data_IF_986381434685
#
_entry.id   IF_986381434685
#
_cell.length_a   1.000
_cell.length_b   1.000
_cell.length_c   1.000
_cell.angle_alpha   90.00
_cell.angle_beta   90.00
_cell.angle_gamma   90.00
#
_symmetry.space_group_name_H-M   'P 1'
#
loop_
_entity.id
_entity.type
_entity.pdbx_description
1 polymer ?
#
# COMPACT_ATOMS: atom_id res chain seq x y z
N UNK A 1 4.63 -63.43 10.85
CA UNK A 1 3.74 -62.93 9.76
C UNK A 1 3.31 -61.89 10.60
N UNK A 2 2.84 -61.52 12.08
CA UNK A 2 2.34 -60.96 12.64
C UNK A 2 3.45 -59.35 12.86
N UNK A 3 5.01 -59.74 13.10
CA UNK A 3 6.01 -59.18 12.89
C UNK A 3 6.42 -57.97 11.74
N UNK A 4 5.61 -58.47 10.40
CA UNK A 4 6.07 -58.01 8.85
C UNK A 4 5.24 -56.74 8.93
N UNK A 5 4.25 -56.88 9.41
CA UNK A 5 3.16 -56.22 9.30
C UNK A 5 2.93 -54.73 10.36
N UNK A 6 3.56 -55.46 11.21
CA UNK A 6 3.96 -53.94 12.59
C UNK A 6 4.91 -52.93 11.42
N UNK A 7 6.19 -53.54 10.99
CA UNK A 7 7.33 -52.65 10.14
C UNK A 7 6.26 -51.83 8.66
N UNK A 8 5.72 -52.67 7.93
CA UNK A 8 4.55 -51.58 7.08
C UNK A 8 3.72 -50.97 7.47
N UNK A 9 3.11 -50.63 8.82
CA UNK A 9 2.73 -50.21 9.60
C UNK A 9 3.57 -48.62 9.53
N UNK A 10 4.57 -49.17 10.37
CA UNK A 10 5.77 -48.09 11.27
C UNK A 10 6.16 -47.30 9.71
N UNK A 11 6.39 -47.88 8.75
CA UNK A 11 6.53 -46.88 7.63
C UNK A 11 5.70 -46.15 6.79
N UNK A 12 4.71 -47.24 6.98
CA UNK A 12 3.46 -46.52 6.11
C UNK A 12 3.23 -45.11 7.58
N UNK A 13 3.55 -45.05 8.65
CA UNK A 13 3.37 -43.73 9.37
C UNK A 13 4.61 -42.79 9.39
N UNK A 14 5.66 -43.26 9.20
CA UNK A 14 6.49 -42.38 8.67
C UNK A 14 6.74 -41.85 7.08
N UNK A 15 6.25 -42.27 6.49
CA UNK A 15 5.98 -41.65 4.86
C UNK A 15 5.12 -40.37 4.56
N UNK A 16 4.33 -40.02 6.20
CA UNK A 16 3.64 -38.53 6.54
C UNK A 16 4.09 -38.11 7.22
N UNK A 17 5.29 -37.72 7.46
CA UNK A 17 6.49 -36.87 7.96
C UNK A 17 6.23 -36.08 6.60
N UNK A 18 5.69 -35.40 5.73
CA UNK A 18 5.16 -33.99 5.06
C UNK A 18 6.07 -33.10 6.14
N UNK A 19 7.20 -32.92 5.73
CA UNK A 19 8.20 -31.87 5.49
C UNK A 19 6.57 -30.74 5.55
N UNK A 20 6.39 -30.12 6.66
CA UNK A 20 5.43 -28.90 6.36
C UNK A 20 5.84 -27.92 6.55
N UNK A 21 6.00 -27.30 5.05
CA UNK A 21 7.19 -26.25 4.75
C UNK A 21 6.90 -24.87 5.80
N UNK A 22 7.79 -24.45 6.35
CA UNK A 22 7.79 -23.13 7.19
C UNK A 22 6.82 -22.19 6.55
N UNK A 23 5.49 -22.51 7.69
CA UNK A 23 4.52 -21.64 7.57
C UNK A 23 4.91 -20.22 7.41
N UNK A 24 4.54 -18.69 6.50
CA UNK A 24 4.59 -17.49 6.57
C UNK A 24 4.55 -17.08 8.08
N UNK A 25 4.90 -16.38 8.74
CA UNK A 25 5.24 -16.28 10.14
C UNK A 25 5.02 -14.47 10.30
N UNK A 26 4.11 -14.42 11.28
CA UNK A 26 4.06 -12.93 11.57
C UNK A 26 5.32 -12.36 12.07
N UNK A 27 5.58 -10.78 12.00
CA UNK A 27 7.03 -10.23 12.27
C UNK A 27 7.66 -9.41 10.94
N UNK A 28 8.50 -8.77 11.49
CA UNK A 28 9.28 -8.37 9.83
C UNK A 28 10.70 -9.94 10.22
N UNK A 29 10.81 -9.77 8.62
CA UNK A 29 11.54 -10.40 8.86
C UNK A 29 12.64 -9.56 7.72
N UNK A 30 13.92 -9.89 7.93
CA UNK A 30 14.81 -8.43 6.77
C UNK A 30 15.45 -9.06 5.65
N UNK A 31 15.37 -10.28 5.91
CA UNK A 31 16.12 -11.53 5.02
C UNK A 31 14.73 -11.81 3.79
N UNK A 32 13.39 -12.16 4.40
CA UNK A 32 12.54 -12.12 3.36
C UNK A 32 12.58 -10.76 2.71
N UNK A 33 12.17 -9.50 3.80
CA UNK A 33 12.35 -8.52 2.70
C UNK A 33 13.35 -8.06 1.66
N UNK A 34 14.71 -7.94 1.69
CA UNK A 34 15.86 -8.20 1.20
C UNK A 34 15.62 -9.10 -0.57
N UNK A 35 15.27 -10.51 -0.20
CA UNK A 35 14.96 -10.97 -1.55
C UNK A 35 12.99 -10.52 -2.18
N UNK A 36 12.34 -9.51 -1.15
CA UNK A 36 11.27 -8.64 -1.69
C UNK A 36 11.94 -7.50 -2.88
N UNK A 37 12.32 -6.78 -1.99
CA UNK A 37 13.20 -5.97 -2.94
C UNK A 37 14.29 -6.51 -4.57
N UNK A 38 14.72 -7.44 -4.31
CA UNK A 38 15.15 -8.24 -5.60
C UNK A 38 14.14 -8.59 -6.57
N UNK A 39 13.22 -8.89 -5.99
CA UNK A 39 12.11 -9.42 -7.10
C UNK A 39 11.32 -7.84 -6.93
N UNK A 40 11.20 -6.64 -6.51
CA UNK A 40 10.82 -5.64 -6.79
C UNK A 40 12.01 -4.68 -8.33
N UNK A 41 13.16 -4.95 -8.08
CA UNK A 41 14.03 -4.48 -9.26
C UNK A 41 13.72 -5.57 -10.63
N UNK A 42 13.62 -6.42 -10.22
CA UNK A 42 13.42 -7.62 -11.44
C UNK A 42 11.99 -7.40 -12.34
N UNK A 43 11.19 -6.48 -11.75
CA UNK A 43 9.71 -6.00 -11.95
C UNK A 43 10.08 -5.11 -12.88
N UNK A 44 10.93 -4.10 -12.26
CA UNK A 44 11.65 -2.65 -13.24
C UNK A 44 12.20 -2.77 -14.51
N UNK A 45 11.93 -2.14 -15.28
CA UNK A 45 12.36 -1.79 -16.46
C UNK A 45 13.78 -0.68 -16.33
N UNK A 46 14.54 -0.84 -15.73
CA UNK A 46 15.11 -0.21 -15.99
C UNK A 46 16.82 -1.10 -15.44
N UNK A 47 17.23 -1.26 -16.48
CA UNK A 47 18.51 -2.37 -16.45
C UNK A 47 19.55 -1.80 -15.42
N UNK A 48 19.79 -0.64 -16.04
CA UNK A 48 20.89 -0.21 -14.67
C UNK A 48 21.06 -0.51 -13.37
N UNK A 49 19.46 -0.78 -13.03
CA UNK A 49 19.37 -0.71 -10.91
C UNK A 49 19.57 -2.48 -11.08
N UNK A 50 19.12 -3.13 -12.01
CA UNK A 50 19.66 -4.60 -12.35
C UNK A 50 20.76 -5.00 -11.82
N UNK A 51 21.71 -4.31 -12.10
CA UNK A 51 23.11 -4.62 -12.28
C UNK A 51 23.85 -4.74 -11.28
N UNK A 52 23.20 -3.40 -10.01
CA UNK A 52 23.28 -3.22 -8.64
C UNK A 52 22.81 -4.44 -7.52
N UNK A 53 21.84 -4.84 -8.00
CA UNK A 53 21.36 -5.89 -7.02
C UNK A 53 20.87 -6.67 -7.25
N UNK A 54 21.45 -7.77 -6.76
CA UNK A 54 21.13 -9.28 -7.36
C UNK A 54 20.00 -10.19 -7.62
N UNK A 55 19.81 -10.98 -8.64
CA UNK A 55 18.40 -11.36 -8.89
C UNK A 55 17.82 -12.24 -7.85
N UNK A 56 16.90 -12.26 -8.26
CA UNK A 56 16.18 -13.52 -6.67
C UNK A 56 16.15 -14.73 -6.72
N UNK A 57 17.40 -14.85 -5.60
CA UNK A 57 17.41 -16.12 -5.17
C UNK A 57 16.87 -17.55 -4.69
N UNK A 58 15.75 -17.29 -4.25
CA UNK A 58 14.43 -17.71 -3.58
C UNK A 58 13.57 -17.73 -4.31
N UNK A 59 13.25 -16.85 -5.09
CA UNK A 59 12.37 -16.46 -5.82
C UNK A 59 12.30 -16.90 -7.79
N UNK A 60 11.42 -17.50 -8.27
CA UNK A 60 11.34 -17.72 -9.49
C UNK A 60 9.79 -16.89 -10.22
N UNK A 61 10.20 -16.51 -11.15
CA UNK A 61 8.95 -15.44 -12.07
C UNK A 61 7.66 -16.57 -12.47
N UNK A 62 6.76 -16.51 -12.07
CA UNK A 62 5.78 -17.26 -12.26
C UNK A 62 4.26 -16.86 -13.44
N UNK A 63 4.02 -15.71 -13.25
CA UNK A 63 3.33 -14.93 -13.87
C UNK A 63 3.56 -13.23 -14.43
N UNK A 64 3.49 -13.01 -15.08
CA UNK A 64 3.57 -11.24 -15.63
C UNK A 64 2.17 -10.70 -16.31
N UNK A 65 1.91 -9.65 -15.87
CA UNK A 65 0.45 -9.42 -16.34
C UNK A 65 0.96 -8.62 -17.64
N UNK A 66 -0.26 -8.35 -18.31
CA UNK A 66 -0.58 -7.15 -19.29
C UNK A 66 -0.25 -5.98 -18.39
N UNK A 67 -0.18 -4.81 -19.30
CA UNK A 67 -0.25 -3.26 -18.73
C UNK A 67 -1.62 -3.61 -18.61
N UNK A 68 -2.00 -2.36 -17.49
CA UNK A 68 -3.57 -2.32 -17.64
C UNK A 68 -3.98 -1.38 -16.68
N UNK A 69 -5.33 -0.47 -16.93
CA UNK A 69 -5.74 0.70 -16.64
C UNK A 69 -4.53 1.89 -16.98
N UNK A 70 -4.12 2.59 -15.86
CA UNK A 70 -2.90 3.39 -15.37
C UNK A 70 -1.73 2.99 -15.77
N UNK A 71 -1.24 2.56 -16.41
CA UNK A 71 0.38 1.74 -16.73
C UNK A 71 0.40 0.78 -15.48
N UNK A 72 -0.95 0.43 -15.05
CA UNK A 72 -0.60 -0.74 -14.00
C UNK A 72 0.17 -2.12 -14.59
N UNK A 73 1.23 -2.90 -14.16
CA UNK A 73 1.34 -4.31 -13.85
C UNK A 73 1.45 -4.56 -12.50
N UNK A 74 1.50 -6.59 -12.48
CA UNK A 74 1.70 -6.92 -11.57
C UNK A 74 2.66 -8.15 -12.24
N UNK A 75 3.23 -8.80 -10.96
CA UNK A 75 3.71 -10.32 -11.40
C UNK A 75 3.36 -10.88 -10.01
N UNK A 76 3.61 -12.10 -10.14
CA UNK A 76 3.56 -13.94 -9.46
C UNK A 76 4.76 -14.33 -9.65
N UNK A 77 5.44 -14.65 -8.51
CA UNK A 77 6.55 -14.86 -7.96
C UNK A 77 6.27 -15.99 -6.99
N UNK A 78 7.01 -17.07 -7.69
CA UNK A 78 6.93 -18.47 -6.18
C UNK A 78 8.23 -18.53 -5.62
N UNK A 79 8.16 -17.90 -4.20
CA UNK A 79 9.47 -18.08 -2.97
C UNK A 79 9.29 -19.75 -2.64
N UNK A 80 10.55 -20.21 -2.64
CA UNK A 80 10.59 -21.59 -2.32
C UNK A 80 9.65 -22.88 -2.52
N UNK A 81 9.34 -22.25 -3.62
CA UNK A 81 7.73 -23.23 -4.08
C UNK A 81 6.60 -23.25 -3.27
N UNK A 82 6.62 -22.62 -2.24
CA UNK A 82 5.26 -22.57 -1.15
C UNK A 82 4.80 -21.10 -0.95
N UNK A 83 5.10 -20.29 -0.85
CA UNK A 83 4.33 -18.91 -0.88
C UNK A 83 4.68 -17.90 -2.25
N UNK A 84 3.10 -17.54 -2.35
CA UNK A 84 3.21 -16.92 -3.61
C UNK A 84 3.46 -14.87 -3.28
N UNK A 85 4.31 -14.50 -4.67
CA UNK A 85 4.58 -12.82 -4.23
C UNK A 85 3.59 -12.24 -5.16
N UNK A 86 2.87 -11.50 -4.54
CA UNK A 86 2.27 -10.49 -5.93
C UNK A 86 2.88 -9.10 -5.83
N UNK A 87 3.79 -8.74 -6.74
CA UNK A 87 4.47 -7.83 -6.63
C UNK A 87 3.62 -6.64 -7.46
N UNK A 88 3.19 -5.71 -7.04
CA UNK A 88 2.97 -4.68 -7.85
C UNK A 88 4.09 -3.28 -8.32
N UNK A 89 3.82 -3.02 -9.81
CA UNK A 89 5.21 -2.52 -10.22
C UNK A 89 4.77 -1.00 -9.35
N UNK A 90 6.04 -0.26 -9.20
CA UNK A 90 5.85 1.28 -9.04
C UNK A 90 5.64 1.99 -10.42
N UNK A 91 6.04 3.87 -9.97
CA UNK A 91 5.87 4.48 -11.39
C UNK A 91 6.16 4.06 -12.83
N UNK A 92 6.04 4.57 -13.70
CA UNK A 92 6.92 4.32 -15.17
C UNK A 92 7.00 6.06 -15.51
N UNK A 93 7.89 5.77 -16.24
CA UNK A 93 7.94 7.57 -17.11
C UNK A 93 6.50 7.80 -17.89
N UNK A 94 5.74 6.91 -17.71
CA UNK A 94 4.45 6.65 -18.68
C UNK A 94 3.64 7.92 -18.05
N UNK A 95 3.01 8.84 -18.99
CA UNK A 95 1.88 10.30 -18.19
C UNK A 95 0.69 9.65 -17.49
N UNK A 96 0.10 8.65 -17.86
CA UNK A 96 -1.01 7.57 -17.05
C UNK A 96 -0.28 7.11 -16.18
N UNK A 97 0.25 6.53 -15.47
CA UNK A 97 1.17 5.92 -14.28
C UNK A 97 1.69 6.94 -13.36
N UNK A 98 1.96 8.35 -14.05
CA UNK A 98 1.83 8.93 -12.88
C UNK A 98 0.91 10.13 -12.38
N UNK A 99 -0.84 10.03 -13.45
CA UNK A 99 -1.72 10.09 -13.34
C UNK A 99 -2.32 9.40 -12.13
N UNK A 100 -1.94 8.29 -11.81
CA UNK A 100 -2.45 7.49 -10.84
C UNK A 100 -1.88 8.14 -9.22
N UNK A 101 -0.79 8.41 -9.78
CA UNK A 101 -0.10 9.09 -7.86
C UNK A 101 -0.49 10.66 -8.06
N UNK A 102 -1.21 11.33 -8.80
CA UNK A 102 -1.73 12.78 -8.90
C UNK A 102 -3.19 12.83 -8.46
N UNK A 103 -3.62 12.01 -9.02
CA UNK A 103 -5.38 11.72 -8.56
C UNK A 103 -5.82 11.35 -7.25
N UNK A 104 -5.17 12.52 -6.67
CA UNK A 104 -5.10 12.06 -4.55
C UNK A 104 -6.12 12.82 -4.20
N UNK A 105 -7.11 13.13 -4.38
CA UNK A 105 -8.89 13.29 -3.69
C UNK A 105 -9.02 12.26 -2.99
N UNK A 106 -9.43 12.17 -2.04
CA UNK A 106 -10.05 10.86 -1.06
C UNK A 106 -11.38 10.17 -1.60
N UNK A 107 -11.79 9.00 -1.44
CA UNK A 107 -13.02 8.45 -2.13
C UNK A 107 -13.97 7.54 -0.97
N UNK A 108 -14.37 7.04 -0.53
CA UNK A 108 -14.91 6.55 0.97
C UNK A 108 -14.05 4.80 0.63
N UNK A 109 -13.71 4.47 1.41
CA UNK A 109 -13.24 3.33 1.91
C UNK A 109 -14.15 1.80 1.26
N UNK A 110 -15.43 2.46 0.90
CA UNK A 110 -16.47 1.33 0.54
C UNK A 110 -17.28 2.04 0.07
N UNK A 111 -17.62 1.67 -1.26
CA UNK A 111 -18.64 1.66 -2.48
C UNK A 111 -18.64 1.15 -3.95
N UNK A 112 -18.55 2.03 -4.81
CA UNK A 112 -18.13 1.44 -6.11
C UNK A 112 -17.82 2.59 -6.90
N UNK A 113 -16.80 2.19 -8.22
CA UNK A 113 -15.83 2.66 -9.09
C UNK A 113 -16.64 2.07 -10.48
N UNK A 114 -17.15 3.41 -10.92
CA UNK A 114 -17.69 2.94 -12.76
C UNK A 114 -16.28 2.92 -13.29
N UNK A 115 -15.24 1.95 -13.55
CA UNK A 115 -14.14 1.93 -14.03
C UNK A 115 -14.05 1.96 -15.64
N UNK A 116 -15.21 1.41 -16.25
CA UNK A 116 -15.27 1.01 -18.19
C UNK A 116 -16.42 0.59 -18.00
N UNK A 117 -17.01 0.45 -19.64
CA UNK A 117 -18.39 -0.36 -20.07
C UNK A 117 -18.45 -1.67 -19.39
N UNK A 118 -19.20 -2.35 -18.60
CA UNK A 118 -19.51 -3.58 -18.12
C UNK A 118 -18.49 -3.94 -16.98
N UNK A 119 -17.68 -2.94 -16.62
CA UNK A 119 -16.85 -3.25 -15.37
C UNK A 119 -17.16 -2.34 -14.01
N UNK A 120 -17.67 -2.34 -13.19
CA UNK A 120 -17.90 -1.91 -11.95
C UNK A 120 -17.15 -2.56 -10.81
N UNK A 121 -16.11 -1.50 -10.21
CA UNK A 121 -15.60 -1.84 -9.11
C UNK A 121 -16.55 -2.08 -7.65
N UNK A 122 -16.85 -2.71 -7.21
CA UNK A 122 -17.49 -3.19 -5.83
C UNK A 122 -16.26 -3.35 -5.13
N UNK A 123 -16.09 -2.59 -3.78
CA UNK A 123 -15.45 -2.66 -2.61
C UNK A 123 -15.68 -1.99 -1.58
N UNK A 124 -15.09 -2.83 0.05
CA UNK A 124 -15.63 -2.74 0.84
C UNK A 124 -13.84 -2.60 1.63
N UNK A 125 -13.47 -2.04 1.52
CA UNK A 125 -12.00 -2.13 2.56
C UNK A 125 -12.15 -1.54 4.02
N UNK A 126 -12.74 -1.17 4.63
CA UNK A 126 -13.16 -1.34 5.54
C UNK A 126 -14.41 -0.58 5.63
N UNK A 127 -15.18 -1.15 7.13
CA UNK A 127 -16.74 -0.74 7.29
C UNK A 127 -16.98 0.61 7.78
N UNK A 128 -15.66 1.44 8.23
CA UNK A 128 -15.84 2.25 8.95
C UNK A 128 -16.29 3.57 7.80
N UNK A 129 -17.76 3.99 8.07
CA UNK A 129 -18.11 5.32 6.96
C UNK A 129 -17.17 6.21 7.02
N UNK A 130 -16.36 6.77 7.99
CA UNK A 130 -15.26 8.08 7.86
C UNK A 130 -13.89 7.59 6.98
N UNK A 131 -13.95 6.25 6.84
CA UNK A 131 -12.69 5.74 6.32
C UNK A 131 -12.41 6.46 4.59
N UNK A 132 -11.67 6.89 4.40
CA UNK A 132 -11.23 6.92 2.95
C UNK A 132 -10.36 6.88 2.53
N UNK A 133 -10.06 6.62 0.98
CA UNK A 133 -8.60 6.29 0.16
C UNK A 133 -8.51 7.03 -0.46
N UNK A 134 -6.87 6.82 -1.39
CA UNK A 134 -6.61 7.53 -2.50
C UNK A 134 -6.99 7.05 -3.62
N UNK A 135 -7.71 7.58 -4.54
CA UNK A 135 -8.69 7.31 -5.70
C UNK A 135 -7.81 6.64 -6.23
N UNK A 136 -6.90 7.73 -7.11
CA UNK A 136 -5.69 6.92 -7.95
C UNK A 136 -5.78 5.93 -8.16
N UNK A 137 -5.19 5.07 -6.37
CA UNK A 137 -4.68 3.85 -6.08
C UNK A 137 -6.23 2.97 -6.04
N UNK A 138 -7.04 3.26 -5.95
CA UNK A 138 -8.22 2.68 -6.21
C UNK A 138 -8.29 2.34 -7.20
N UNK A 139 -8.52 3.20 -8.18
CA UNK A 139 -8.65 2.64 -9.78
C UNK A 139 -8.09 1.49 -10.40
N UNK A 140 -6.50 1.97 -9.96
CA UNK A 140 -5.38 1.20 -9.95
C UNK A 140 -5.68 -0.41 -9.46
N UNK A 141 -6.05 -0.13 -7.68
CA UNK A 141 -6.73 -1.70 -7.40
C UNK A 141 -7.65 -2.67 -8.29
N UNK A 142 -8.80 -1.49 -8.77
CA UNK A 142 -9.61 -2.13 -9.32
C UNK A 142 -8.98 -2.98 -10.53
N UNK A 143 -8.16 -2.46 -11.50
CA UNK A 143 -7.48 -3.06 -12.44
C UNK A 143 -6.64 -4.76 -12.04
N UNK A 144 -5.96 -4.20 -11.04
CA UNK A 144 -5.53 -5.27 -10.89
C UNK A 144 -5.30 -6.40 -10.02
N UNK A 145 -6.88 -5.93 -9.13
CA UNK A 145 -7.22 -7.40 -8.31
C UNK A 145 -7.92 -8.33 -9.24
N UNK A 146 -9.04 -7.22 -10.40
CA UNK A 146 -9.78 -8.25 -11.55
C UNK A 146 -8.42 -8.86 -12.06
N UNK A 147 -7.15 -9.09 -12.01
CA UNK A 147 -6.32 -10.31 -12.76
C UNK A 147 -5.74 -10.92 -11.71
N UNK A 148 -5.31 -10.32 -10.33
CA UNK A 148 -4.70 -10.90 -9.19
C UNK A 148 -5.86 -12.26 -9.02
N UNK A 149 -7.15 -11.74 -8.47
CA UNK A 149 -8.11 -12.58 -7.30
C UNK A 149 -7.95 -14.41 -8.82
N UNK A 150 -8.50 -14.62 -9.89
CA UNK A 150 -8.19 -15.44 -10.57
C UNK A 150 -7.14 -16.31 -10.13
N UNK A 151 -6.11 -15.67 -10.31
CA UNK A 151 -4.20 -16.14 -10.06
C UNK A 151 -4.07 -17.03 -8.77
N UNK A 152 -4.72 -16.03 -7.49
CA UNK A 152 -4.83 -16.16 -6.11
C UNK A 152 -5.55 -17.83 -6.04
N UNK A 153 -6.91 -18.09 -6.50
CA UNK A 153 -7.22 -19.12 -6.68
C UNK A 153 -6.50 -19.97 -7.21
N UNK A 154 -5.76 -20.14 -8.50
CA UNK A 154 -5.25 -21.16 -9.14
C UNK A 154 -4.21 -21.44 -7.86
N UNK A 155 -3.62 -20.63 -7.31
CA UNK A 155 -2.44 -21.16 -6.62
C UNK A 155 -2.85 -21.57 -5.10
N UNK A 156 -3.66 -21.39 -5.18
CA UNK A 156 -4.64 -21.95 -3.84
C UNK A 156 -5.48 -23.20 -3.76
N UNK A 157 -5.58 -23.31 -5.43
CA UNK A 157 -5.96 -24.53 -6.07
C UNK A 157 -4.44 -25.65 -5.92
N UNK A 158 -3.80 -25.32 -6.39
CA UNK A 158 -2.15 -25.84 -6.22
C UNK A 158 -1.93 -26.39 -4.83
N UNK A 159 -2.56 -25.91 -3.49
CA UNK A 159 -2.05 -25.99 -2.45
C UNK A 159 -1.66 -25.01 -1.98
N UNK A 160 -1.26 -23.69 -2.13
CA UNK A 160 -0.34 -22.40 -1.86
C UNK A 160 -1.44 -22.14 -0.72
N UNK A 161 -1.14 -21.34 0.00
CA UNK A 161 -1.47 -21.01 1.80
C UNK A 161 -0.88 -19.51 2.04
N UNK A 162 -0.03 -19.33 1.39
CA UNK A 162 1.23 -18.43 1.82
C UNK A 162 1.32 -16.87 0.86
N UNK A 163 0.85 -16.22 1.18
CA UNK A 163 0.44 -14.94 0.20
C UNK A 163 1.93 -13.69 0.82
N UNK A 164 2.64 -13.05 0.26
CA UNK A 164 3.10 -12.25 0.65
C UNK A 164 2.51 -10.89 -0.81
N UNK A 165 1.68 -9.77 -0.19
CA UNK A 165 1.46 -8.61 -1.42
C UNK A 165 2.74 -7.44 -1.15
N UNK A 166 3.17 -6.95 -1.97
CA UNK A 166 4.50 -6.02 -2.62
C UNK A 166 4.43 -5.17 -3.25
N UNK A 167 5.20 -4.11 -2.82
CA UNK A 167 5.54 -2.99 -4.10
C UNK A 167 6.39 -1.37 -3.61
N UNK A 168 6.61 -0.92 -4.35
CA UNK A 168 7.73 -0.16 -4.13
C UNK A 168 7.20 1.48 -4.75
N UNK A 169 7.52 2.27 -3.98
CA UNK A 169 6.72 3.77 -4.40
C UNK A 169 5.36 3.79 -4.37
N UNK A 170 4.74 3.80 -5.88
CA UNK A 170 3.28 3.69 -6.24
C UNK A 170 2.65 2.59 -6.14
N UNK A 171 3.71 1.52 -5.97
CA UNK A 171 3.18 -0.40 -6.06
C UNK A 171 3.02 -0.25 -4.49
N UNK A 172 3.94 0.27 -3.70
CA UNK A 172 3.65 0.07 -2.35
C UNK A 172 2.33 0.95 -1.73
N UNK A 173 2.31 1.74 -2.37
CA UNK A 173 0.95 2.45 -2.26
C UNK A 173 -0.42 2.15 -2.77
N UNK A 174 -0.08 1.05 -3.83
CA UNK A 174 -1.49 0.61 -4.12
C UNK A 174 -1.42 -0.94 -3.62
N UNK A 175 -0.15 -1.36 -2.76
CA UNK A 175 -0.67 -2.61 -2.09
C UNK A 175 -1.05 -2.63 -1.13
N UNK A 176 -1.38 -1.60 0.01
CA UNK A 176 -2.36 -1.53 0.81
C UNK A 176 -3.59 -1.96 0.67
N UNK A 177 -4.13 -0.89 -0.61
CA UNK A 177 -5.47 -1.50 -0.98
C UNK A 177 -5.69 -2.66 -1.62
N UNK A 178 -4.91 -3.20 -2.24
CA UNK A 178 -4.99 -4.39 -2.57
C UNK A 178 -4.78 -5.44 -1.26
N UNK A 179 -4.13 -5.86 -0.20
CA UNK A 179 -3.79 -5.99 0.53
C UNK A 179 -5.87 -5.95 1.48
N UNK A 180 -5.80 -4.47 2.01
CA UNK A 180 -7.52 -4.43 2.36
C UNK A 180 -8.21 -5.22 1.17
N UNK A 181 -8.65 -5.20 0.10
CA UNK A 181 -9.41 -5.85 -0.55
C UNK A 181 -9.30 -7.10 -0.34
N UNK A 182 -8.42 -7.60 -0.20
CA UNK A 182 -8.19 -9.46 -0.49
C UNK A 182 -8.48 -9.75 1.07
N UNK A 183 -8.39 -9.00 2.12
CA UNK A 183 -9.07 -9.07 3.15
C UNK A 183 -10.65 -8.93 3.69
N UNK A 184 -11.09 -8.01 2.58
CA UNK A 184 -12.44 -8.19 2.52
C UNK A 184 -12.97 -9.14 1.72
N UNK A 185 -12.60 -9.58 1.09
CA UNK A 185 -13.08 -10.60 0.14
C UNK A 185 -12.99 -11.63 0.58
N UNK A 186 -11.75 -12.28 1.53
CA UNK A 186 -11.93 -13.58 2.68
C UNK A 186 -12.70 -13.09 3.90
N UNK A 187 -13.56 -11.92 4.35
CA UNK A 187 -14.59 -11.84 5.19
C UNK A 187 -16.13 -12.12 4.67
N UNK A 188 -16.05 -12.08 2.96
CA UNK A 188 -16.99 -12.18 2.58
C UNK A 188 -17.17 -13.61 1.87
N UNK A 189 -16.17 -14.18 2.31
CA UNK A 189 -16.32 -15.62 1.99
C UNK A 189 -15.91 -15.91 0.24
N UNK A 190 -15.52 -15.22 -0.30
CA UNK A 190 -15.12 -15.32 -1.80
C UNK A 190 -13.35 -15.97 -1.86
N UNK A 191 -12.51 -15.40 -0.83
CA UNK A 191 -11.53 -15.81 -0.90
C UNK A 191 -11.62 -17.14 0.60
N UNK A 192 -10.52 -17.80 0.48
CA UNK A 192 -10.41 -18.86 1.71
C UNK A 192 -10.19 -18.64 3.18
N UNK A 193 -10.66 -18.57 3.89
CA UNK A 193 -10.01 -17.83 5.07
C UNK A 193 -8.79 -18.77 5.64
N UNK A 194 -8.26 -19.97 5.19
CA UNK A 194 -6.74 -20.15 5.69
C UNK A 194 -6.03 -20.06 4.82
N UNK A 195 -5.96 -18.73 3.86
CA UNK A 195 -5.01 -18.29 3.51
C UNK A 195 -4.35 -17.37 3.90
N UNK A 196 -3.43 -16.66 4.09
CA UNK A 196 -2.22 -16.33 5.35
C UNK A 196 -1.45 -14.53 3.79
N UNK A 197 -2.03 -13.79 4.80
CA UNK A 197 -1.55 -12.63 3.64
C UNK A 197 -0.72 -11.78 4.52
N UNK A 198 0.92 -11.52 4.21
CA UNK A 198 1.40 -10.93 4.59
C UNK A 198 2.35 -9.30 3.87
N UNK A 199 2.21 -8.24 3.59
CA UNK A 199 2.44 -7.06 3.44
C UNK A 199 3.40 -6.53 4.03
N UNK A 200 4.28 -6.36 2.61
CA UNK A 200 5.89 -5.43 2.36
C UNK A 200 5.30 -4.04 1.65
N UNK A 201 4.93 -2.86 2.13
CA UNK A 201 4.90 -1.87 1.32
C UNK A 201 6.40 -1.21 1.50
N UNK A 202 7.06 -0.74 0.48
CA UNK A 202 8.56 -0.63 0.44
C UNK A 202 8.35 0.89 0.07
N UNK A 203 8.93 1.80 0.60
CA UNK A 203 8.75 3.49 0.53
C UNK A 203 7.61 4.38 -0.33
N UNK A 204 6.67 3.53 0.50
CA UNK A 204 5.11 3.44 0.54
C UNK A 204 4.56 4.98 0.51
N UNK A 205 4.33 5.50 -0.69
CA UNK A 205 3.09 6.98 0.03
C UNK A 205 2.21 6.95 0.80
N UNK A 206 1.28 7.81 1.08
CA UNK A 206 -0.04 7.25 2.49
C UNK A 206 -0.89 7.26 1.42
N UNK A 207 -1.62 5.94 1.96
CA UNK A 207 -3.45 5.49 1.47
C UNK A 207 -4.27 5.87 1.05
N UNK A 208 -4.47 6.70 2.33
CA UNK A 208 -5.77 7.34 3.01
C UNK A 208 -5.69 7.86 4.25
N UNK A 209 -6.73 8.36 4.79
CA UNK A 209 -7.07 9.13 6.12
C UNK A 209 -6.81 8.08 7.06
N UNK A 210 -6.97 8.71 8.66
CA UNK A 210 -6.43 8.32 9.83
C UNK A 210 -7.69 6.90 10.05
N UNK A 211 -8.60 6.91 9.96
CA UNK A 211 -9.78 5.97 9.72
C UNK A 211 -9.44 4.69 9.00
N UNK A 212 -8.96 5.03 7.43
CA UNK A 212 -8.33 4.53 6.97
C UNK A 212 -7.43 3.30 7.63
N UNK A 213 -6.56 3.81 8.32
CA UNK A 213 -5.00 3.63 8.53
C UNK A 213 -5.19 2.49 10.06
N UNK A 214 -6.87 3.18 10.84
CA UNK A 214 -6.98 2.41 11.69
C UNK A 214 -7.44 0.83 11.52
N UNK A 215 -8.28 1.22 10.32
CA UNK A 215 -9.55 0.05 10.02
C UNK A 215 -7.91 -1.22 9.44
N UNK A 216 -7.20 -0.61 8.29
CA UNK A 216 -5.86 -1.25 7.78
C UNK A 216 -5.10 -1.94 9.24
N UNK A 217 -4.69 -1.02 9.86
CA UNK A 217 -3.74 -1.89 11.37
C UNK A 217 -4.63 -2.64 12.25
N UNK A 218 -5.88 -3.00 12.43
CA UNK A 218 -6.39 -3.86 12.78
C UNK A 218 -6.79 -4.66 12.15
N UNK A 219 -6.88 -5.12 10.93
CA UNK A 219 -6.69 -6.27 9.79
C UNK A 219 -5.67 -6.87 9.73
N UNK A 220 -4.44 -6.42 9.94
CA UNK A 220 -3.44 -6.55 9.91
C UNK A 220 -2.21 -6.56 11.38
N UNK A 221 -3.24 -6.47 12.15
CA UNK A 221 -2.80 -6.66 13.24
C UNK A 221 -1.70 -7.79 14.23
N UNK A 222 -0.51 -7.89 14.83
CA UNK A 222 0.38 -9.12 14.75
C UNK A 222 1.27 -9.18 14.08
N UNK A 223 1.40 -8.15 13.11
CA UNK A 223 2.72 -8.53 12.17
C UNK A 223 2.84 -8.60 11.27
N UNK A 224 1.33 -8.80 10.85
CA UNK A 224 1.21 -9.10 8.90
C UNK A 224 1.64 -7.89 8.52
N UNK A 225 1.81 -6.89 8.26
CA UNK A 225 2.01 -5.66 7.09
C UNK A 225 2.99 -4.73 8.11
N UNK A 226 3.86 -4.24 6.94
CA UNK A 226 5.08 -3.38 7.47
C UNK A 226 4.92 -2.09 6.01
N UNK A 227 5.33 -0.93 6.41
CA UNK A 227 5.67 0.33 6.37
C UNK A 227 6.94 0.51 5.89
N UNK A 228 7.57 0.17 5.06
CA UNK A 228 9.74 0.28 5.20
C UNK A 228 9.69 1.60 4.52
N UNK A 229 10.13 2.53 5.28
CA UNK A 229 10.27 3.40 5.05
C UNK A 229 12.28 4.20 5.21
N UNK A 230 12.80 4.98 4.30
CA UNK A 230 14.27 5.63 4.35
C UNK A 230 14.00 6.91 4.73
N UNK A 231 14.73 7.76 6.23
CA UNK A 231 14.04 8.48 6.77
C UNK A 231 14.32 10.26 6.06
N UNK A 232 15.06 9.95 4.82
CA UNK A 232 16.01 10.41 3.93
C UNK A 232 14.89 10.74 2.19
N UNK A 233 13.83 9.73 2.31
CA UNK A 233 12.90 9.76 1.26
C UNK A 233 11.81 10.58 1.26
N UNK A 234 11.51 11.49 0.62
CA UNK A 234 10.30 12.16 0.28
C UNK A 234 8.63 11.71 -0.07
N UNK A 235 9.36 10.64 -0.64
CA UNK A 235 7.81 9.60 -0.96
C UNK A 235 6.65 8.94 -0.11
N UNK A 236 7.23 9.00 1.10
CA UNK A 236 6.91 8.39 2.16
C UNK A 236 5.46 9.38 2.75
N UNK A 237 6.41 10.48 2.61
CA UNK A 237 5.45 11.80 3.27
C UNK A 237 3.91 12.09 1.81
N UNK A 238 4.39 11.96 1.42
CA UNK A 238 2.91 12.28 0.05
C UNK A 238 2.04 11.45 0.27
N UNK A 239 0.95 11.59 0.00
CA UNK A 239 0.27 13.35 -0.73
C UNK A 239 0.34 14.00 1.06
N UNK A 240 0.39 15.75 0.38
CA UNK A 240 0.30 16.42 1.51
C UNK A 240 -1.25 16.25 2.47
N UNK A 241 -0.67 16.62 3.72
CA UNK A 241 -1.92 15.85 4.59
C UNK A 241 -2.61 17.26 5.31
N UNK A 242 -3.39 17.53 5.48
CA UNK A 242 -4.02 18.81 6.29
C UNK A 242 -5.08 18.05 6.81
N UNK A 243 -5.61 18.12 8.20
CA UNK A 243 -6.71 17.60 9.00
C UNK A 243 -7.42 18.96 9.97
N UNK A 244 -9.01 18.49 9.24
CA UNK A 244 -9.97 19.39 9.54
C UNK A 244 -10.40 18.96 10.73
N UNK A 245 -11.37 19.96 11.26
CA UNK A 245 -12.19 19.32 12.23
C UNK A 245 -13.44 18.56 12.15
N UNK A 246 -13.58 18.13 10.59
CA UNK A 246 -14.56 17.11 10.01
C UNK A 246 -13.76 15.76 10.51
N UNK A 247 -12.75 16.01 10.27
CA UNK A 247 -11.70 14.68 10.15
C UNK A 247 -11.64 13.77 12.08
N UNK A 248 -12.01 14.46 12.86
CA UNK A 248 -12.60 14.34 14.16
C UNK A 248 -13.76 13.34 14.41
N UNK A 249 -13.76 12.52 15.38
CA UNK A 249 -15.03 11.67 16.13
C UNK A 249 -16.71 12.63 16.08
N UNK A 250 -17.16 12.45 16.31
CA UNK A 250 -18.33 12.98 16.56
C UNK A 250 -18.24 13.48 18.24
N UNK A 251 -18.15 12.57 18.92
CA UNK A 251 -17.61 13.34 20.54
C UNK A 251 -16.17 13.48 20.45
N UNK A 252 -16.16 14.93 20.49
CA UNK A 252 -14.78 15.65 20.07
C UNK A 252 -15.18 17.53 20.80
N UNK A 253 -14.16 18.05 20.98
CA UNK A 253 -14.37 19.54 21.62
C UNK A 253 -15.14 20.38 20.75
N UNK A 254 -14.84 19.83 19.83
CA UNK A 254 -15.32 21.10 18.30
C UNK A 254 -16.93 21.46 19.01
N UNK A 255 -18.03 20.87 19.04
CA UNK A 255 -18.70 21.46 19.34
C UNK A 255 -19.40 22.15 20.80
N UNK A 256 -18.06 21.44 21.23
CA UNK A 256 -18.02 22.62 22.91
C UNK A 256 -17.33 23.89 22.70
N UNK A 257 -16.47 23.70 21.83
CA UNK A 257 -16.13 25.30 21.59
C UNK A 257 -16.98 25.78 21.01
N UNK A 258 -17.76 25.48 19.97
CA UNK A 258 -18.61 26.53 19.35
C UNK A 258 -19.74 26.96 20.30
N UNK A 259 -20.26 25.87 20.92
CA UNK A 259 -20.76 26.11 22.18
C UNK A 259 -20.76 27.18 22.85
N UNK A 260 -19.23 27.27 23.39
CA UNK A 260 -18.76 28.23 24.24
C UNK A 260 -18.59 29.29 23.89
N UNK A 261 -18.16 29.53 22.53
CA UNK A 261 -17.98 30.67 21.78
C UNK A 261 -19.46 31.78 21.51
N UNK A 262 -20.81 30.79 21.38
CA UNK A 262 -21.76 31.41 21.32
C UNK A 262 -22.55 31.76 22.59
N UNK A 263 -22.10 31.39 23.73
CA UNK A 263 -22.34 32.17 25.36
C UNK A 263 -21.65 33.24 25.28
N UNK A 264 -20.37 33.98 24.50
CA UNK A 264 -19.86 34.91 25.17
C UNK A 264 -20.21 36.24 24.82
N UNK A 265 -20.59 37.12 25.68
CA UNK A 265 -20.55 38.83 25.50
C UNK A 265 -20.46 38.96 23.52
N UNK A 266 -21.11 39.87 22.73
CA UNK A 266 -21.21 40.63 21.42
C UNK A 266 -19.97 40.45 21.17
N UNK A 267 -18.90 41.10 21.91
CA UNK A 267 -17.69 41.98 21.55
C UNK A 267 -16.93 40.33 21.44
N UNK A 268 -17.47 39.77 22.67
CA UNK A 268 -15.91 38.34 22.86
C UNK A 268 -16.73 37.49 21.75
N UNK A 269 -17.69 37.38 21.15
CA UNK A 269 -18.46 36.30 20.36
C UNK A 269 -17.63 36.66 19.14
N UNK A 270 -17.73 37.84 18.85
CA UNK A 270 -17.12 38.14 17.14
C UNK A 270 -15.62 38.41 17.41
N UNK A 271 -14.74 38.48 18.48
CA UNK A 271 -13.97 38.27 18.43
C UNK A 271 -13.28 36.65 17.96
N UNK A 272 -13.90 35.99 19.20
CA UNK A 272 -13.04 34.35 19.10
C UNK A 272 -13.69 33.61 18.25
N UNK A 273 -15.08 34.28 17.42
CA UNK A 273 -15.38 33.58 16.08
C UNK A 273 -14.47 33.82 14.98
N UNK A 274 -14.00 35.15 15.01
CA UNK A 274 -13.13 35.60 14.12
C UNK A 274 -11.73 34.65 14.26
N UNK A 275 -11.53 34.23 15.18
CA UNK A 275 -9.93 33.78 15.42
C UNK A 275 -10.31 31.99 15.36
N UNK A 276 -11.58 31.57 15.68
CA UNK A 276 -12.17 30.49 15.35
C UNK A 276 -11.70 30.29 13.79
N UNK A 277 -12.79 31.20 13.14
CA UNK A 277 -12.51 31.07 11.40
C UNK A 277 -11.52 30.70 10.98
N UNK A 278 -10.24 32.16 11.52
CA UNK A 278 -8.99 31.85 10.88
C UNK A 278 -7.95 30.54 11.07
N UNK A 279 -8.49 29.68 11.82
CA UNK A 279 -8.23 28.20 12.30
C UNK A 279 -8.78 27.26 11.36
N UNK A 280 -9.83 27.54 11.13
CA UNK A 280 -10.66 26.33 10.48
C UNK A 280 -10.89 26.28 9.16
N UNK A 281 -11.43 27.93 8.51
CA UNK A 281 -11.88 28.00 6.92
C UNK A 281 -10.25 27.53 5.90
N UNK A 282 -8.88 27.63 6.24
CA UNK A 282 -8.07 27.42 5.44
C UNK A 282 -7.58 25.91 5.49
N UNK A 283 -7.67 25.14 6.26
CA UNK A 283 -7.71 23.54 6.50
C UNK A 283 -9.25 23.45 5.51
N UNK A 284 -9.98 23.67 5.41
CA UNK A 284 -11.35 23.26 5.05
C UNK A 284 -11.42 24.05 3.51
N UNK A 285 -10.63 24.80 3.47
CA UNK A 285 -9.99 25.20 1.49
C UNK A 285 -9.09 24.37 0.85
N UNK A 286 -8.42 24.05 1.61
CA UNK A 286 -7.07 23.02 1.48
C UNK A 286 -7.99 21.71 0.57
N UNK A 287 -8.69 21.02 1.79
CA UNK A 287 -9.70 20.03 0.99
C UNK A 287 -10.65 19.85 0.13
N UNK A 288 -10.98 21.39 -0.24
CA UNK A 288 -12.29 21.85 -1.52
C UNK A 288 -11.17 22.10 -2.91
N UNK A 289 -9.53 22.57 -2.25
CA UNK A 289 -8.74 22.24 -3.51
C UNK A 289 -8.03 21.50 -3.65
N UNK A 290 -7.80 20.01 -2.90
CA UNK A 290 -7.59 19.11 -3.34
C UNK A 290 -8.71 18.22 -3.84
N UNK A 291 -9.82 18.19 -3.46
CA UNK A 291 -10.44 17.64 -4.76
C UNK A 291 -11.19 18.45 -5.88
N UNK A 292 -10.77 19.84 -6.46
CA UNK A 292 -10.92 20.30 -6.90
C UNK A 292 -9.86 19.93 -8.03
N UNK A 293 -8.40 20.20 -7.44
CA UNK A 293 -7.34 20.56 -8.75
C UNK A 293 -7.19 18.48 -8.77
N UNK A 294 -6.90 17.98 -7.77
CA UNK A 294 -6.27 16.30 -7.34
C UNK A 294 -7.05 15.49 -7.82
N UNK A 295 -8.83 15.74 -7.51
CA UNK A 295 -9.49 15.03 -7.97
C UNK A 295 -10.45 15.69 -9.28
N UNK A 296 -11.01 16.58 -9.48
CA UNK A 296 -12.05 16.92 -10.51
C UNK A 296 -11.35 16.78 -11.98
N UNK A 297 -10.19 18.11 -11.72
CA UNK A 297 -8.94 17.78 -13.03
C UNK A 297 -8.26 16.88 -13.60
N UNK A 298 -8.10 16.62 -12.47
CA UNK A 298 -6.83 15.14 -12.73
C UNK A 298 -8.19 13.96 -13.72
N UNK A 299 -9.67 13.39 -13.11
CA UNK A 299 -10.50 12.85 -13.57
C UNK A 299 -10.38 13.16 -15.19
N UNK A 300 -10.71 14.39 -15.68
CA UNK A 300 -10.72 14.47 -16.96
C UNK A 300 -9.40 14.04 -17.13
N UNK A 301 -8.14 14.49 -17.17
CA UNK A 301 -6.98 14.36 -17.97
C UNK A 301 -7.51 12.43 -17.59
N UNK A 302 -7.44 11.50 -16.67
CA UNK A 302 -8.07 10.13 -16.73
C UNK A 302 -8.77 9.58 -17.68
N UNK A 303 -9.82 10.46 -18.12
CA UNK A 303 -10.36 10.58 -19.47
C UNK A 303 -10.29 9.80 -20.50
N UNK A 304 -9.07 10.66 -20.56
CA UNK A 304 -8.13 10.56 -22.13
C UNK A 304 -7.45 9.08 -21.77
N UNK A 305 -7.55 8.64 -21.04
CA UNK A 305 -6.99 7.13 -21.12
C UNK A 305 -7.86 5.37 -20.59
N UNK A 306 -8.74 6.19 -20.21
CA UNK A 306 -9.76 5.85 -19.65
C UNK A 306 -11.22 6.15 -19.92
N UNK A 307 -11.70 5.90 -21.45
CA UNK A 307 -12.93 6.79 -21.69
C UNK A 307 -14.12 6.69 -21.12
N UNK A 308 -14.24 5.35 -20.43
CA UNK A 308 -15.64 5.27 -19.82
C UNK A 308 -15.82 5.30 -18.11
N UNK A 309 -14.41 5.61 -17.57
CA UNK A 309 -14.45 6.29 -16.61
C UNK A 309 -15.45 7.03 -15.76
N UNK A 310 -16.25 6.80 -14.90
CA UNK A 310 -17.28 7.67 -14.67
C UNK A 310 -16.64 8.17 -13.24
N UNK A 311 -16.10 9.43 -12.85
CA UNK A 311 -15.55 10.49 -11.62
C UNK A 311 -16.55 10.21 -10.75
N UNK A 312 -15.78 9.65 -9.44
CA UNK A 312 -16.51 9.16 -8.07
C UNK A 312 -16.86 10.42 -7.45
N UNK A 313 -18.14 10.07 -6.33
CA UNK A 313 -18.31 11.32 -5.22
C UNK A 313 -16.72 11.26 -4.46
N UNK A 314 -15.98 12.44 -3.74
CA UNK A 314 -15.00 13.00 -2.89
C UNK A 314 -15.33 13.01 -1.77
N UNK A 315 -14.55 12.06 -0.66
CA UNK A 315 -14.51 12.50 0.76
C UNK A 315 -14.18 13.42 0.92
N UNK A 316 -14.93 14.19 1.94
CA UNK A 316 -14.14 15.46 2.32
C UNK A 316 -13.12 15.88 3.90
N UNK A 317 -12.29 14.98 3.03
CA UNK A 317 -11.09 14.63 3.70
C UNK A 317 -9.78 14.37 3.11
N UNK A 318 -8.65 15.11 3.88
CA UNK A 318 -7.38 15.01 3.52
C UNK A 318 -6.21 14.89 4.45
N UNK A 319 -6.83 14.26 5.21
CA UNK A 319 -5.73 14.17 6.49
C UNK A 319 -5.10 12.76 5.74
N UNK A 320 -4.38 12.51 5.45
CA UNK A 320 -3.45 11.29 4.69
C UNK A 320 -2.67 11.03 5.92
N UNK A 321 -2.35 9.46 6.09
CA UNK A 321 -1.85 8.84 7.29
C UNK A 321 -0.84 7.88 6.71
N UNK A 322 0.28 7.52 6.71
CA UNK A 322 0.97 6.32 6.78
C UNK A 322 0.29 5.04 7.77
N UNK A 323 0.00 4.03 7.10
CA UNK A 323 0.01 2.85 8.11
C UNK A 323 0.29 1.72 7.91
N UNK A 324 0.14 0.49 8.47
CA UNK A 324 1.12 -0.55 8.75
C UNK A 324 2.08 -0.62 9.74
N UNK A 325 2.61 -1.17 10.24
CA UNK A 325 4.14 -1.40 11.25
C UNK A 325 4.97 -0.99 10.74
N UNK A 326 5.48 0.65 11.46
CA UNK A 326 6.18 1.17 10.77
C UNK A 326 8.16 0.41 10.85
N UNK A 327 8.76 0.45 9.77
CA UNK A 327 10.15 -0.28 9.45
C UNK A 327 11.10 1.58 9.42
N UNK A 328 11.46 1.71 10.08
CA UNK A 328 12.45 2.90 9.35
C UNK A 328 13.91 2.52 9.63
N UNK A 329 14.13 2.84 8.37
CA UNK A 329 15.90 2.70 7.81
C UNK A 329 16.21 4.02 7.78
N UNK A 330 17.23 4.07 8.94
CA UNK A 330 18.44 5.24 8.94
C UNK A 330 19.40 5.24 8.58
N UNK A 331 19.60 6.55 7.80
CA UNK A 331 20.81 6.52 7.18
C UNK A 331 21.73 6.71 8.18
N UNK A 332 23.30 6.32 7.60
CA UNK A 332 24.61 6.32 8.63
C UNK A 332 25.76 6.96 7.96
N UNK A 333 26.50 7.28 8.38
CA UNK A 333 27.54 8.16 7.72
C UNK A 333 28.29 7.73 5.80
N UNK A 334 28.48 6.41 5.89
CA UNK A 334 28.86 5.87 5.32
C UNK A 334 27.86 5.91 3.82
N UNK A 335 26.28 5.70 4.31
CA UNK A 335 25.24 5.95 3.58
C UNK A 335 24.93 7.26 2.67
N UNK A 336 25.70 7.90 3.55
CA UNK A 336 25.65 9.58 2.81
C UNK A 336 26.78 9.96 2.08
N UNK A 337 28.05 9.10 2.48
CA UNK A 337 29.15 9.36 1.72
C UNK A 337 28.71 8.54 -0.18
N UNK A 338 28.02 7.42 -0.13
CA UNK A 338 27.56 6.74 -0.94
C UNK A 338 26.03 7.24 -1.64
N UNK A 339 25.69 8.21 -1.46
CA UNK A 339 24.26 8.52 -1.61
C UNK A 339 24.16 10.23 -1.46
N UNK A 340 25.39 10.78 -1.83
CA UNK A 340 25.89 12.38 -1.81
C UNK A 340 25.15 13.09 -3.17
N UNK A 341 24.96 13.86 -3.15
CA UNK A 341 24.28 14.60 -4.52
C UNK A 341 25.90 15.08 -5.28
N UNK A 342 26.08 14.80 -6.18
CA UNK A 342 26.70 14.59 -7.62
C UNK A 342 27.45 16.27 -8.16
N UNK A 343 25.99 16.74 -7.89
CA UNK A 343 25.84 17.89 -8.58
C UNK A 343 25.42 19.17 -7.49
N UNK A 344 25.57 19.80 -6.85
CA UNK A 344 25.12 20.81 -5.47
C UNK A 344 23.60 21.92 -6.80
N UNK A 345 23.66 21.93 -7.30
CA UNK A 345 22.60 23.00 -8.50
C UNK A 345 21.88 21.97 -8.65
N UNK A 346 21.95 20.49 -9.24
CA UNK A 346 20.46 19.58 -9.44
C UNK A 346 20.21 18.72 -8.48
N UNK A 347 18.81 19.32 -8.33
CA UNK A 347 17.90 18.21 -7.20
C UNK A 347 17.77 17.10 -8.04
N UNK A 348 18.26 16.01 -7.51
CA UNK A 348 17.95 14.60 -7.57
C UNK A 348 16.62 13.64 -6.62
N UNK A 349 15.80 13.99 -7.26
CA UNK A 349 14.44 13.63 -6.83
C UNK A 349 14.58 12.13 -5.88
N UNK A 350 15.10 11.23 -6.82
CA UNK A 350 14.85 10.04 -6.60
C UNK A 350 16.43 9.08 -5.78
N UNK A 351 17.16 10.57 -5.59
CA UNK A 351 18.16 9.66 -4.75
C UNK A 351 18.23 8.92 -3.61
N UNK A 352 17.57 9.48 -2.51
CA UNK A 352 17.11 8.77 -1.34
C UNK A 352 15.51 7.66 -1.86
N UNK A 353 14.98 8.31 -3.11
CA UNK A 353 14.09 6.96 -3.07
C UNK A 353 13.87 5.62 -3.80
N UNK A 354 15.01 5.78 -4.57
CA UNK A 354 15.08 4.66 -5.47
C UNK A 354 15.79 3.30 -5.31
N UNK A 355 15.15 1.76 -5.65
CA UNK A 355 15.50 0.66 -4.67
C UNK A 355 16.97 0.74 -4.23
N UNK A 356 17.50 1.03 -4.56
CA UNK A 356 19.23 0.83 -4.39
C UNK A 356 19.45 1.32 -3.23
N UNK A 357 18.90 2.38 -2.59
CA UNK A 357 19.00 3.39 -1.21
C UNK A 357 18.56 2.07 -0.15
N UNK A 358 17.05 1.72 -0.64
CA UNK A 358 16.43 0.39 0.35
C UNK A 358 17.10 -0.40 0.62
N UNK A 359 18.09 -1.28 -0.48
CA UNK A 359 18.58 -2.29 -0.70
C UNK A 359 20.04 -2.02 0.43
N UNK A 360 20.79 -1.21 -0.16
CA UNK A 360 21.92 -0.28 0.77
C UNK A 360 21.55 -0.73 2.25
N UNK A 361 20.60 0.20 2.70
CA UNK A 361 20.04 -0.15 3.87
C UNK A 361 19.63 -0.79 4.82
N UNK A 362 19.12 -2.00 4.12
CA UNK A 362 18.64 -3.18 4.34
C UNK A 362 20.06 -4.65 4.85
N UNK A 363 21.11 -4.07 3.92
CA UNK A 363 21.84 -4.86 3.88
C UNK A 363 22.86 -4.56 5.02
N UNK A 364 22.77 -3.26 5.50
CA UNK A 364 23.44 -2.50 6.42
C UNK A 364 22.35 -2.70 7.92
N UNK A 365 21.54 -3.16 8.19
CA UNK A 365 20.68 -3.87 9.26
C UNK A 365 21.03 -5.14 9.10
N UNK A 366 21.14 -5.43 8.42
CA UNK A 366 21.46 -6.95 8.46
C UNK A 366 22.85 -7.35 9.34
N UNK A 367 23.71 -6.53 8.67
CA UNK A 367 24.76 -6.94 9.32
C UNK A 367 25.35 -6.37 11.04
N UNK A 368 24.27 -5.07 11.19
CA UNK A 368 24.32 -5.18 12.80
C UNK A 368 23.48 -6.10 13.15
N UNK A 369 22.87 -6.88 12.92
CA UNK A 369 22.36 -8.10 13.65
C UNK A 369 23.31 -9.22 13.68
N UNK A 370 24.37 -9.39 13.44
CA UNK A 370 25.39 -10.42 13.45
C UNK A 370 25.98 -10.06 13.71
#
# INVERSE_FOLDING_TARGET
>A
MKLKLFVWALVCCMSSLYVQGQKLQPGFDIQEYEEILRIIVGSSETPAKAKLIPYPQHSVLQYKSKVMGLSNLWELWMKDGKTAVLCTRGSTLDTDSWLANIYAAMVPATGKLEIDTGFTFNYTLCENTKAAVHVGYLVSTAYLTRDMVPKIDSCYQAGVRDFIITGHSQGGGISYLVTAYLYALQREGTLPQDIRIKTYCSAPPKPGNLYFAYAYEKMTQGGWAFSVVNTEDWVPQMPFSVQTLGDLPEESPVPLVEGFIKKQSFFKRIFMRSYYKKMKNPSEKTVSTYQRFLGKEVAKQIKKYLPNFKEPSYSPSNNYVRTGLPIVLYPDAAYYEKFKRKDKDKVDLMLHHGIVPYFELTERYLDKQR
#
